data_IF_800775639835
#
_entry.id   IF_800775639835
#
_cell.length_a   1.000
_cell.length_b   1.000
_cell.length_c   1.000
_cell.angle_alpha   90.00
_cell.angle_beta   90.00
_cell.angle_gamma   90.00
#
_symmetry.space_group_name_H-M   'P 1'
#
loop_
_entity.id
_entity.type
_entity.pdbx_description
1 polymer ?
2 non-polymer ?
3 non-polymer ?
4 non-polymer ?
5 non-polymer ?
6 non-polymer ?
7 water ?
#
# COMPACT_ATOMS: atom_id res chain seq x y z
N UNK A 1 3.05 16.92 -13.74
CA UNK A 1 4.47 16.53 -13.86
C UNK A 1 4.59 15.16 -14.51
N UNK A 2 5.77 14.88 -15.08
CA UNK A 2 6.04 13.59 -15.72
C UNK A 2 6.09 12.41 -14.73
N UNK A 3 6.60 12.65 -13.53
CA UNK A 3 6.65 11.60 -12.52
C UNK A 3 5.72 11.80 -11.36
N UNK A 4 4.65 11.02 -11.35
CA UNK A 4 3.67 11.15 -10.30
C UNK A 4 3.69 9.93 -9.42
N UNK A 5 3.75 10.17 -8.12
CA UNK A 5 3.72 9.12 -7.10
C UNK A 5 2.31 9.13 -6.54
N UNK A 6 1.78 7.94 -6.23
CA UNK A 6 0.44 7.79 -5.63
C UNK A 6 0.66 6.91 -4.40
N UNK A 7 0.34 7.42 -3.21
CA UNK A 7 0.53 6.61 -2.02
C UNK A 7 -0.54 6.83 -0.95
N UNK A 8 -0.49 6.01 0.11
CA UNK A 8 -1.44 6.12 1.21
C UNK A 8 -0.97 7.09 2.28
N UNK A 9 -1.86 7.96 2.71
CA UNK A 9 -1.47 8.92 3.73
C UNK A 9 -1.80 8.44 5.14
N UNK A 10 -2.44 7.26 5.23
CA UNK A 10 -2.89 6.69 6.49
C UNK A 10 -2.30 5.31 6.83
N UNK A 11 -3.15 4.29 6.91
CA UNK A 11 -2.69 2.94 7.19
C UNK A 11 -3.05 2.05 6.00
N UNK A 12 -3.02 2.59 4.79
CA UNK A 12 -3.35 1.76 3.66
C UNK A 12 -4.86 1.57 3.49
N UNK A 13 -5.25 0.90 2.42
CA UNK A 13 -6.64 0.64 2.10
C UNK A 13 -7.44 1.91 1.91
N UNK A 14 -6.76 3.00 1.55
CA UNK A 14 -7.42 4.28 1.29
C UNK A 14 -8.02 4.29 -0.11
N UNK A 15 -7.47 3.49 -1.03
CA UNK A 15 -7.94 3.44 -2.40
C UNK A 15 -6.90 3.76 -3.48
N UNK A 16 -5.66 3.27 -3.31
CA UNK A 16 -4.60 3.51 -4.29
C UNK A 16 -4.98 2.87 -5.62
N UNK A 17 -5.19 1.54 -5.61
CA UNK A 17 -5.56 0.78 -6.79
C UNK A 17 -6.51 1.55 -7.70
N UNK A 18 -7.74 1.76 -7.26
CA UNK A 18 -8.66 2.50 -8.08
C UNK A 18 -7.98 3.74 -8.71
N UNK A 19 -7.51 4.66 -7.88
CA UNK A 19 -6.88 5.87 -8.39
C UNK A 19 -5.74 5.63 -9.39
N UNK A 20 -4.82 4.72 -9.11
CA UNK A 20 -3.73 4.54 -10.06
C UNK A 20 -4.29 4.08 -11.39
N UNK A 21 -5.20 3.09 -11.36
CA UNK A 21 -5.78 2.57 -12.58
C UNK A 21 -6.42 3.65 -13.43
N UNK A 22 -7.29 4.44 -12.82
CA UNK A 22 -7.91 5.55 -13.55
C UNK A 22 -6.88 6.53 -14.10
N UNK A 23 -5.78 6.71 -13.39
CA UNK A 23 -4.79 7.69 -13.80
C UNK A 23 -3.76 7.33 -14.86
N UNK A 24 -3.59 6.04 -15.12
CA UNK A 24 -2.60 5.60 -16.10
C UNK A 24 -3.10 5.62 -17.56
N UNK A 25 -4.19 6.35 -17.77
CA UNK A 25 -4.74 6.48 -19.09
C UNK A 25 -3.73 7.21 -19.93
N UNK A 26 -2.96 8.12 -19.31
CA UNK A 26 -1.92 8.90 -19.97
C UNK A 26 -0.50 8.48 -19.55
N UNK A 27 -0.35 7.31 -18.94
CA UNK A 27 0.96 6.89 -18.46
C UNK A 27 1.60 5.77 -19.25
N UNK A 28 2.94 5.85 -19.42
CA UNK A 28 3.66 4.82 -20.15
C UNK A 28 4.08 3.64 -19.23
N UNK A 29 4.59 3.94 -18.03
CA UNK A 29 4.94 2.87 -17.09
C UNK A 29 4.22 3.08 -15.75
N UNK A 30 4.06 2.01 -14.98
CA UNK A 30 3.47 2.04 -13.65
C UNK A 30 4.45 1.23 -12.87
N UNK A 31 5.04 1.80 -11.82
CA UNK A 31 6.03 1.06 -11.03
C UNK A 31 5.68 0.79 -9.57
N UNK A 32 5.71 -0.46 -9.15
CA UNK A 32 5.46 -0.84 -7.76
C UNK A 32 6.85 -0.76 -7.17
N UNK A 33 7.03 0.01 -6.10
CA UNK A 33 8.37 0.14 -5.50
C UNK A 33 8.60 -0.48 -4.08
N UNK A 34 7.53 -0.93 -3.43
CA UNK A 34 7.70 -1.53 -2.09
C UNK A 34 6.65 -2.55 -1.69
N UNK A 35 6.97 -3.28 -0.64
CA UNK A 35 6.05 -4.30 -0.15
C UNK A 35 6.11 -5.58 -0.98
N UNK A 36 5.02 -6.32 -0.99
CA UNK A 36 4.98 -7.55 -1.74
C UNK A 36 3.53 -7.86 -1.96
N UNK A 37 3.15 -9.12 -1.84
CA UNK A 37 1.77 -9.49 -2.05
C UNK A 37 0.90 -9.35 -0.81
N UNK A 38 1.32 -8.52 0.14
CA UNK A 38 0.53 -8.26 1.35
C UNK A 38 -0.51 -7.20 0.99
N UNK A 39 -0.22 -6.44 -0.07
CA UNK A 39 -1.12 -5.41 -0.53
C UNK A 39 -2.26 -6.08 -1.24
N UNK A 40 -3.47 -5.54 -1.05
CA UNK A 40 -4.65 -6.08 -1.69
C UNK A 40 -5.39 -4.87 -2.21
N UNK A 41 -5.36 -4.70 -3.52
CA UNK A 41 -6.00 -3.55 -4.16
C UNK A 41 -7.25 -4.07 -4.85
N UNK A 42 -8.16 -3.16 -5.19
CA UNK A 42 -9.41 -3.56 -5.82
C UNK A 42 -9.82 -2.55 -6.89
N UNK A 43 -9.76 -2.98 -8.14
CA UNK A 43 -10.14 -2.12 -9.26
C UNK A 43 -11.49 -2.66 -9.65
N UNK A 44 -12.39 -1.76 -10.05
CA UNK A 44 -13.74 -2.11 -10.49
C UNK A 44 -14.04 -1.35 -11.78
N UNK A 45 -14.25 -2.11 -12.86
CA UNK A 45 -14.53 -1.55 -14.20
C UNK A 45 -15.82 -2.10 -14.87
N UNK A 46 -16.80 -1.22 -15.09
CA UNK A 46 -18.09 -1.65 -15.65
C UNK A 46 -18.54 -2.75 -14.70
N UNK A 47 -18.30 -2.54 -13.42
CA UNK A 47 -18.69 -3.53 -12.46
C UNK A 47 -17.85 -4.79 -12.45
N UNK A 48 -16.93 -4.95 -13.39
CA UNK A 48 -16.09 -6.13 -13.38
C UNK A 48 -15.07 -5.75 -12.30
N UNK A 49 -14.79 -6.71 -11.42
CA UNK A 49 -13.87 -6.47 -10.33
C UNK A 49 -12.59 -7.30 -10.47
N UNK A 50 -11.47 -6.63 -10.15
CA UNK A 50 -10.16 -7.24 -10.19
C UNK A 50 -9.50 -6.83 -8.89
N UNK A 51 -8.92 -7.80 -8.19
CA UNK A 51 -8.21 -7.56 -6.94
C UNK A 51 -6.77 -7.96 -7.15
N UNK A 52 -5.90 -6.98 -7.27
CA UNK A 52 -4.48 -7.26 -7.49
C UNK A 52 -3.73 -7.27 -6.16
N UNK A 53 -2.51 -7.78 -6.15
CA UNK A 53 -1.71 -7.79 -4.93
C UNK A 53 -0.26 -7.44 -5.27
N UNK A 54 0.38 -8.33 -6.02
CA UNK A 54 1.75 -8.12 -6.39
C UNK A 54 1.83 -7.33 -7.68
N UNK A 55 0.92 -7.59 -8.60
CA UNK A 55 0.92 -6.93 -9.90
C UNK A 55 0.49 -5.45 -9.90
N UNK A 56 1.33 -4.56 -10.45
CA UNK A 56 0.94 -3.14 -10.47
C UNK A 56 -0.48 -2.93 -11.02
N UNK A 57 -1.12 -1.87 -10.55
CA UNK A 57 -2.48 -1.56 -10.93
C UNK A 57 -2.76 -1.06 -12.33
N UNK A 58 -1.74 -0.93 -13.16
CA UNK A 58 -2.00 -0.47 -14.51
C UNK A 58 -2.14 -1.65 -15.48
N UNK A 59 -1.90 -2.87 -15.01
CA UNK A 59 -1.96 -4.07 -15.85
C UNK A 59 -3.13 -4.25 -16.82
N UNK A 60 -4.28 -3.63 -16.56
CA UNK A 60 -5.40 -3.79 -17.49
C UNK A 60 -5.29 -2.79 -18.65
N UNK A 61 -4.41 -1.82 -18.59
CA UNK A 61 -4.33 -0.90 -19.69
C UNK A 61 -3.17 -1.40 -20.56
N UNK A 62 -3.43 -1.54 -21.84
CA UNK A 62 -2.42 -2.05 -22.72
C UNK A 62 -1.39 -1.05 -23.23
N UNK A 63 -1.53 0.21 -22.85
CA UNK A 63 -0.59 1.22 -23.30
C UNK A 63 0.39 1.53 -22.21
N UNK A 64 0.38 0.73 -21.16
CA UNK A 64 1.31 0.99 -20.06
C UNK A 64 2.08 -0.28 -19.72
N UNK A 65 3.37 -0.11 -19.43
CA UNK A 65 4.18 -1.24 -19.06
C UNK A 65 4.25 -1.24 -17.53
N UNK A 66 3.91 -2.35 -16.90
CA UNK A 66 3.95 -2.42 -15.46
C UNK A 66 5.30 -2.96 -15.03
N UNK A 67 5.95 -2.26 -14.11
CA UNK A 67 7.25 -2.67 -13.60
C UNK A 67 7.21 -2.84 -12.09
N UNK A 68 7.73 -3.94 -11.57
CA UNK A 68 7.82 -4.09 -10.11
C UNK A 68 9.32 -3.82 -9.83
N UNK A 69 9.62 -2.66 -9.23
CA UNK A 69 11.00 -2.26 -8.97
C UNK A 69 11.66 -3.01 -7.85
N UNK A 70 13.00 -2.94 -7.80
CA UNK A 70 13.83 -3.64 -6.78
C UNK A 70 13.42 -3.56 -5.29
N UNK A 71 12.51 -2.66 -4.94
CA UNK A 71 12.09 -2.54 -3.56
C UNK A 71 11.01 -3.51 -3.11
N UNK A 72 10.48 -4.27 -4.07
CA UNK A 72 9.43 -5.23 -3.82
C UNK A 72 10.00 -6.60 -3.44
N UNK A 73 9.43 -7.22 -2.39
CA UNK A 73 9.81 -8.57 -1.99
C UNK A 73 8.90 -9.47 -2.82
N UNK A 74 9.47 -10.09 -3.84
CA UNK A 74 8.70 -10.86 -4.78
C UNK A 74 8.60 -12.33 -4.48
N UNK A 75 7.39 -12.84 -4.51
CA UNK A 75 7.12 -14.25 -4.25
C UNK A 75 6.77 -14.91 -5.61
N UNK A 76 7.60 -15.84 -6.08
CA UNK A 76 7.31 -16.49 -7.36
C UNK A 76 5.96 -17.22 -7.40
N UNK A 77 5.73 -18.05 -6.39
CA UNK A 77 4.52 -18.82 -6.28
C UNK A 77 3.36 -17.86 -6.35
N UNK A 78 3.45 -16.79 -5.57
CA UNK A 78 2.37 -15.80 -5.54
C UNK A 78 2.20 -15.09 -6.90
N UNK A 79 3.31 -14.66 -7.49
CA UNK A 79 3.27 -14.00 -8.78
C UNK A 79 2.51 -14.85 -9.78
N UNK A 80 2.96 -16.09 -9.99
CA UNK A 80 2.33 -17.00 -10.93
C UNK A 80 0.85 -17.10 -10.67
N UNK A 81 0.46 -17.46 -9.47
CA UNK A 81 -0.95 -17.59 -9.16
C UNK A 81 -1.74 -16.39 -9.65
N UNK A 82 -1.15 -15.21 -9.50
CA UNK A 82 -1.79 -13.95 -9.89
C UNK A 82 -1.74 -13.82 -11.37
N UNK A 83 -0.57 -14.04 -11.95
CA UNK A 83 -0.34 -13.95 -13.38
C UNK A 83 -1.37 -14.78 -14.14
N UNK A 84 -1.62 -16.00 -13.70
CA UNK A 84 -2.58 -16.89 -14.35
C UNK A 84 -4.02 -16.39 -14.29
N UNK A 85 -4.53 -16.05 -13.10
CA UNK A 85 -5.92 -15.55 -13.05
C UNK A 85 -6.09 -14.36 -13.98
N UNK A 86 -5.09 -13.49 -14.05
CA UNK A 86 -5.21 -12.36 -14.93
C UNK A 86 -5.23 -12.79 -16.38
N UNK A 87 -4.25 -13.63 -16.76
CA UNK A 87 -4.15 -14.12 -18.13
C UNK A 87 -5.39 -14.90 -18.57
N UNK A 88 -6.08 -15.53 -17.63
CA UNK A 88 -7.32 -16.24 -17.92
C UNK A 88 -8.46 -15.28 -18.27
N UNK A 89 -8.40 -14.05 -17.76
CA UNK A 89 -9.43 -13.05 -18.03
C UNK A 89 -9.14 -12.27 -19.30
N UNK A 90 -8.25 -12.80 -20.13
CA UNK A 90 -7.92 -12.10 -21.35
C UNK A 90 -6.94 -10.96 -21.12
N UNK A 91 -6.12 -11.03 -20.07
CA UNK A 91 -5.12 -9.99 -19.83
C UNK A 91 -3.73 -10.63 -20.05
N UNK A 92 -2.99 -10.18 -21.08
CA UNK A 92 -1.68 -10.76 -21.35
C UNK A 92 -0.60 -10.27 -20.38
N UNK A 93 -0.71 -10.65 -19.12
CA UNK A 93 0.25 -10.26 -18.08
C UNK A 93 1.74 -10.27 -18.51
N UNK A 94 2.21 -11.38 -19.06
CA UNK A 94 3.62 -11.43 -19.44
C UNK A 94 3.97 -10.53 -20.61
N UNK A 95 2.98 -10.01 -21.32
CA UNK A 95 3.25 -9.17 -22.45
C UNK A 95 3.55 -7.77 -21.93
N UNK A 96 3.10 -7.48 -20.70
CA UNK A 96 3.21 -6.14 -20.13
C UNK A 96 3.96 -5.91 -18.82
N UNK A 97 4.28 -6.98 -18.12
CA UNK A 97 5.01 -6.88 -16.87
C UNK A 97 6.51 -7.09 -17.03
N UNK A 98 7.31 -6.26 -16.36
CA UNK A 98 8.77 -6.37 -16.32
C UNK A 98 9.10 -6.24 -14.84
N UNK A 99 10.27 -6.72 -14.44
CA UNK A 99 10.62 -6.61 -13.06
C UNK A 99 12.14 -6.53 -12.89
N UNK A 100 12.58 -6.23 -11.67
CA UNK A 100 13.98 -6.12 -11.37
C UNK A 100 14.58 -7.39 -10.84
N UNK A 101 15.79 -7.68 -11.36
CA UNK A 101 16.57 -8.84 -10.94
C UNK A 101 16.98 -8.67 -9.49
N UNK A 102 16.90 -7.45 -9.00
CA UNK A 102 17.27 -7.11 -7.64
C UNK A 102 16.18 -7.27 -6.63
N UNK A 103 15.07 -7.88 -7.00
CA UNK A 103 13.96 -8.13 -6.07
C UNK A 103 14.28 -9.33 -5.20
N UNK A 104 14.19 -9.19 -3.86
CA UNK A 104 14.49 -10.37 -3.03
C UNK A 104 13.37 -11.37 -3.31
N UNK A 105 13.57 -12.64 -3.00
CA UNK A 105 12.52 -13.65 -3.22
C UNK A 105 11.90 -14.12 -1.91
N UNK A 106 10.59 -14.25 -1.90
CA UNK A 106 9.86 -14.72 -0.73
C UNK A 106 9.58 -16.19 -1.00
N UNK A 107 10.28 -17.08 -0.29
CA UNK A 107 10.07 -18.52 -0.45
C UNK A 107 9.39 -19.03 0.82
N UNK A 108 9.00 -20.30 0.84
CA UNK A 108 8.29 -20.89 1.99
C UNK A 108 8.89 -20.75 3.36
N UNK A 109 10.22 -20.81 3.48
CA UNK A 109 10.81 -20.63 4.82
C UNK A 109 10.45 -19.27 5.42
N UNK A 110 10.26 -18.29 4.56
CA UNK A 110 9.88 -16.96 4.99
C UNK A 110 8.50 -16.99 5.61
N UNK A 111 7.54 -17.58 4.91
CA UNK A 111 6.18 -17.69 5.45
C UNK A 111 6.25 -18.50 6.72
N UNK A 112 6.98 -19.61 6.69
CA UNK A 112 7.15 -20.43 7.89
C UNK A 112 7.58 -19.47 9.05
N UNK A 113 8.71 -18.80 8.84
CA UNK A 113 9.21 -17.85 9.83
C UNK A 113 8.19 -16.83 10.27
N UNK A 114 7.66 -16.08 9.31
CA UNK A 114 6.69 -15.03 9.61
C UNK A 114 5.63 -15.49 10.61
N UNK A 115 5.06 -16.66 10.40
CA UNK A 115 4.03 -17.18 11.32
C UNK A 115 4.60 -17.57 12.69
N UNK A 116 5.73 -18.27 12.67
CA UNK A 116 6.40 -18.68 13.89
C UNK A 116 6.69 -17.42 14.72
N UNK A 117 7.36 -16.45 14.10
CA UNK A 117 7.72 -15.20 14.75
C UNK A 117 6.50 -14.57 15.38
N UNK A 118 5.45 -14.40 14.58
CA UNK A 118 4.21 -13.79 15.02
C UNK A 118 3.61 -14.54 16.23
N UNK A 119 3.53 -15.86 16.12
CA UNK A 119 2.97 -16.67 17.20
C UNK A 119 3.76 -16.44 18.50
N UNK A 120 5.08 -16.48 18.43
CA UNK A 120 5.91 -16.23 19.60
C UNK A 120 5.48 -14.97 20.35
N UNK A 121 5.13 -13.92 19.62
CA UNK A 121 4.69 -12.65 20.22
C UNK A 121 3.41 -12.76 21.08
N UNK A 122 2.53 -13.67 20.71
CA UNK A 122 1.30 -13.82 21.46
C UNK A 122 0.49 -12.53 21.50
N UNK A 123 0.37 -11.97 22.69
CA UNK A 123 -0.41 -10.75 22.88
C UNK A 123 0.17 -9.58 22.12
N UNK A 124 1.45 -9.67 21.79
CA UNK A 124 2.11 -8.59 21.07
C UNK A 124 2.07 -8.73 19.56
N UNK A 125 1.33 -9.72 19.06
CA UNK A 125 1.23 -9.92 17.61
C UNK A 125 1.05 -8.60 16.86
N UNK A 126 1.88 -8.40 15.84
CA UNK A 126 1.82 -7.20 15.04
C UNK A 126 0.53 -7.28 14.20
N UNK A 127 0.04 -8.50 13.97
CA UNK A 127 -1.16 -8.68 13.17
C UNK A 127 -0.79 -8.55 11.71
N UNK A 128 0.29 -9.22 11.32
CA UNK A 128 0.78 -9.16 9.96
C UNK A 128 -0.09 -9.99 9.02
N UNK A 129 -0.03 -9.67 7.73
CA UNK A 129 -0.80 -10.39 6.72
C UNK A 129 -0.32 -11.84 6.59
N UNK A 130 0.82 -12.15 7.22
CA UNK A 130 1.36 -13.51 7.17
C UNK A 130 1.78 -14.01 5.81
N UNK A 131 2.52 -13.17 5.09
CA UNK A 131 3.02 -13.50 3.77
C UNK A 131 4.55 -13.67 3.76
N UNK A 132 5.19 -13.44 4.89
CA UNK A 132 6.64 -13.58 4.93
C UNK A 132 7.37 -12.32 4.45
N UNK A 133 6.67 -11.20 4.43
CA UNK A 133 7.25 -9.94 3.99
C UNK A 133 8.43 -9.60 4.89
N UNK A 134 8.17 -9.60 6.20
CA UNK A 134 9.18 -9.29 7.20
C UNK A 134 10.46 -10.05 7.00
N UNK A 135 10.42 -11.38 7.08
CA UNK A 135 11.64 -12.19 6.90
C UNK A 135 12.33 -11.96 5.58
N UNK A 136 11.56 -11.82 4.50
CA UNK A 136 12.13 -11.58 3.17
C UNK A 136 13.00 -10.34 3.28
N UNK A 137 12.47 -9.27 3.92
CA UNK A 137 13.21 -8.00 4.15
C UNK A 137 14.43 -8.16 5.05
N UNK A 138 14.33 -9.05 6.04
CA UNK A 138 15.45 -9.30 6.94
C UNK A 138 16.58 -9.88 6.16
N UNK A 139 16.36 -11.01 5.50
CA UNK A 139 17.42 -11.64 4.71
C UNK A 139 18.07 -10.61 3.80
N UNK A 140 17.23 -9.76 3.22
CA UNK A 140 17.69 -8.68 2.34
C UNK A 140 18.73 -7.80 3.02
N UNK A 141 18.28 -7.10 4.05
CA UNK A 141 19.15 -6.20 4.81
C UNK A 141 20.33 -6.95 5.44
N UNK A 142 20.07 -8.17 5.92
CA UNK A 142 21.09 -9.03 6.52
C UNK A 142 21.99 -9.72 5.48
N UNK A 143 21.98 -9.22 4.27
CA UNK A 143 22.81 -9.73 3.20
C UNK A 143 22.92 -11.23 3.00
N UNK A 144 21.80 -11.93 3.14
CA UNK A 144 21.76 -13.38 2.90
C UNK A 144 20.60 -13.77 1.99
N UNK A 145 19.68 -12.84 1.74
CA UNK A 145 18.54 -13.16 0.89
C UNK A 145 18.89 -13.48 -0.54
N UNK A 146 18.02 -14.22 -1.21
CA UNK A 146 18.21 -14.61 -2.60
C UNK A 146 17.42 -13.60 -3.41
N UNK A 147 17.92 -13.23 -4.58
CA UNK A 147 17.22 -12.23 -5.39
C UNK A 147 16.80 -12.84 -6.73
N UNK A 148 15.96 -12.11 -7.47
CA UNK A 148 15.52 -12.57 -8.78
C UNK A 148 16.72 -12.90 -9.67
N UNK A 149 17.77 -12.09 -9.60
CA UNK A 149 18.93 -12.33 -10.41
C UNK A 149 19.65 -13.61 -10.08
N UNK A 150 19.30 -14.26 -8.98
CA UNK A 150 19.96 -15.52 -8.62
C UNK A 150 19.33 -16.75 -9.29
N UNK A 151 18.32 -16.53 -10.15
CA UNK A 151 17.71 -17.63 -10.86
C UNK A 151 18.47 -17.83 -12.19
N UNK A 152 19.22 -16.81 -12.59
CA UNK A 152 19.99 -16.92 -13.81
C UNK A 152 21.06 -18.04 -13.75
N UNK A 153 21.37 -18.49 -12.55
CA UNK A 153 22.35 -19.56 -12.37
C UNK A 153 21.85 -20.54 -11.32
N UNK A 154 21.23 -21.62 -11.77
CA UNK A 154 20.65 -22.62 -10.88
C UNK A 154 21.56 -23.49 -10.01
N UNK A 155 22.72 -23.89 -10.53
CA UNK A 155 23.61 -24.67 -9.69
C UNK A 155 24.05 -23.77 -8.54
N UNK A 156 24.47 -22.57 -8.90
CA UNK A 156 24.89 -21.58 -7.95
C UNK A 156 23.70 -21.39 -7.00
N UNK A 157 22.52 -21.19 -7.59
CA UNK A 157 21.29 -20.98 -6.84
C UNK A 157 21.03 -22.05 -5.77
N UNK A 158 21.27 -23.32 -6.15
CA UNK A 158 21.10 -24.49 -5.27
C UNK A 158 22.02 -24.38 -4.07
N UNK A 159 23.28 -24.05 -4.32
CA UNK A 159 24.27 -23.87 -3.25
C UNK A 159 23.78 -22.87 -2.22
N UNK A 160 23.55 -21.63 -2.68
CA UNK A 160 23.05 -20.52 -1.86
C UNK A 160 21.73 -20.91 -1.15
N UNK A 161 20.71 -21.36 -1.89
CA UNK A 161 19.48 -21.73 -1.21
C UNK A 161 19.81 -22.66 -0.06
N UNK A 162 20.70 -23.62 -0.33
CA UNK A 162 21.13 -24.61 0.67
C UNK A 162 21.59 -23.95 1.97
N UNK A 163 22.56 -23.04 1.89
CA UNK A 163 23.01 -22.39 3.12
C UNK A 163 22.05 -21.41 3.79
N UNK A 164 21.01 -20.97 3.09
CA UNK A 164 20.09 -20.06 3.72
C UNK A 164 18.94 -20.83 4.43
N UNK A 165 18.39 -21.82 3.74
CA UNK A 165 17.32 -22.65 4.29
C UNK A 165 17.75 -23.40 5.54
N UNK A 166 18.98 -23.90 5.53
CA UNK A 166 19.46 -24.61 6.70
C UNK A 166 19.56 -23.69 7.90
N UNK A 167 20.11 -22.49 7.68
CA UNK A 167 20.22 -21.51 8.77
C UNK A 167 18.82 -21.32 9.28
N UNK A 168 17.91 -21.07 8.34
CA UNK A 168 16.51 -20.86 8.70
C UNK A 168 15.84 -22.04 9.36
N UNK A 169 16.05 -23.23 8.79
CA UNK A 169 15.46 -24.45 9.32
C UNK A 169 15.88 -24.66 10.76
N UNK A 170 17.13 -24.32 11.04
CA UNK A 170 17.66 -24.46 12.38
C UNK A 170 16.79 -23.71 13.37
N UNK A 171 16.74 -22.40 13.26
CA UNK A 171 15.96 -21.63 14.20
C UNK A 171 14.51 -22.08 14.17
N UNK A 172 14.04 -22.52 13.01
CA UNK A 172 12.65 -22.95 12.92
C UNK A 172 12.34 -24.15 13.80
N UNK A 173 13.15 -25.19 13.71
CA UNK A 173 12.91 -26.36 14.54
C UNK A 173 13.46 -26.16 15.95
N UNK A 174 14.73 -25.80 16.06
CA UNK A 174 15.37 -25.63 17.37
C UNK A 174 14.82 -24.56 18.30
N UNK A 175 14.64 -23.35 17.79
CA UNK A 175 14.14 -22.27 18.61
C UNK A 175 12.61 -22.25 18.68
N UNK A 176 11.97 -22.06 17.54
CA UNK A 176 10.51 -22.02 17.49
C UNK A 176 9.85 -23.36 17.72
N UNK A 177 10.64 -24.43 17.60
CA UNK A 177 10.14 -25.78 17.80
C UNK A 177 8.93 -25.99 16.87
N UNK A 178 9.09 -25.48 15.65
CA UNK A 178 8.08 -25.59 14.61
C UNK A 178 8.69 -26.47 13.53
N UNK A 179 7.91 -26.73 12.49
CA UNK A 179 8.34 -27.58 11.38
C UNK A 179 9.32 -26.96 10.37
N UNK A 180 10.33 -27.75 10.01
CA UNK A 180 11.32 -27.32 9.03
C UNK A 180 10.71 -27.31 7.63
N UNK A 181 11.24 -26.45 6.77
CA UNK A 181 10.77 -26.35 5.40
C UNK A 181 11.70 -27.21 4.53
N UNK A 182 11.14 -28.04 3.63
CA UNK A 182 12.01 -28.89 2.82
C UNK A 182 12.75 -28.20 1.69
N UNK A 183 14.06 -28.35 1.74
CA UNK A 183 14.93 -27.77 0.74
C UNK A 183 14.56 -28.21 -0.68
N UNK A 184 14.28 -29.50 -0.87
CA UNK A 184 13.94 -30.00 -2.21
C UNK A 184 12.61 -29.53 -2.71
N UNK A 185 11.64 -29.35 -1.83
CA UNK A 185 10.36 -28.84 -2.29
C UNK A 185 10.64 -27.44 -2.83
N UNK A 186 11.22 -26.58 -2.01
CA UNK A 186 11.50 -25.21 -2.44
C UNK A 186 12.31 -25.19 -3.74
N UNK A 187 13.38 -25.97 -3.79
CA UNK A 187 14.18 -25.96 -5.00
C UNK A 187 13.38 -26.34 -6.25
N UNK A 188 12.54 -27.36 -6.15
CA UNK A 188 11.75 -27.78 -7.30
C UNK A 188 10.76 -26.72 -7.74
N UNK A 189 10.01 -26.16 -6.80
CA UNK A 189 9.05 -25.12 -7.12
C UNK A 189 9.74 -23.93 -7.79
N UNK A 190 10.68 -23.35 -7.09
CA UNK A 190 11.38 -22.20 -7.63
C UNK A 190 11.95 -22.47 -9.03
N UNK A 191 12.51 -23.66 -9.24
CA UNK A 191 13.09 -23.99 -10.53
C UNK A 191 12.10 -24.19 -11.65
N UNK A 192 10.85 -24.50 -11.30
CA UNK A 192 9.82 -24.72 -12.31
C UNK A 192 9.39 -23.41 -12.95
N UNK A 193 9.69 -22.28 -12.32
CA UNK A 193 9.31 -20.98 -12.89
C UNK A 193 10.49 -20.06 -13.18
N UNK A 194 11.64 -20.35 -12.58
CA UNK A 194 12.85 -19.58 -12.80
C UNK A 194 12.89 -18.93 -14.18
N UNK A 195 12.63 -19.72 -15.21
CA UNK A 195 12.64 -19.21 -16.57
C UNK A 195 11.57 -18.16 -16.83
N UNK A 196 10.35 -18.43 -16.35
CA UNK A 196 9.22 -17.51 -16.54
C UNK A 196 9.60 -16.15 -15.99
N UNK A 197 10.15 -16.15 -14.77
CA UNK A 197 10.57 -14.93 -14.08
C UNK A 197 11.72 -14.24 -14.75
N UNK A 198 12.79 -14.98 -15.05
CA UNK A 198 13.95 -14.35 -15.68
C UNK A 198 13.66 -13.77 -17.07
N UNK A 199 12.68 -14.30 -17.78
CA UNK A 199 12.38 -13.73 -19.07
C UNK A 199 11.84 -12.31 -18.89
N UNK A 200 11.26 -11.99 -17.75
CA UNK A 200 10.72 -10.65 -17.61
C UNK A 200 11.68 -9.64 -16.99
N UNK A 201 12.90 -10.07 -16.67
CA UNK A 201 13.88 -9.18 -16.09
C UNK A 201 14.32 -8.03 -16.99
N UNK A 202 14.41 -6.84 -16.40
CA UNK A 202 14.85 -5.66 -17.11
C UNK A 202 15.67 -4.88 -16.11
N UNK A 203 16.39 -3.88 -16.57
CA UNK A 203 17.20 -3.02 -15.71
C UNK A 203 16.36 -1.77 -15.45
N UNK A 204 15.53 -1.85 -14.42
CA UNK A 204 14.62 -0.76 -14.08
C UNK A 204 15.25 0.61 -13.80
N UNK A 205 16.40 0.65 -13.12
CA UNK A 205 17.03 1.95 -12.86
C UNK A 205 17.21 2.71 -14.15
N UNK A 206 17.88 2.08 -15.11
CA UNK A 206 18.14 2.69 -16.42
C UNK A 206 16.90 2.96 -17.27
N UNK A 207 15.93 2.06 -17.22
CA UNK A 207 14.69 2.20 -17.95
C UNK A 207 14.05 3.52 -17.53
N UNK A 208 13.97 3.74 -16.22
CA UNK A 208 13.36 4.96 -15.69
C UNK A 208 14.14 6.22 -16.06
N UNK A 209 15.45 6.11 -16.22
CA UNK A 209 16.26 7.25 -16.58
C UNK A 209 15.96 7.59 -18.04
N UNK A 210 15.80 6.58 -18.89
CA UNK A 210 15.45 6.80 -20.28
C UNK A 210 14.05 7.43 -20.29
N UNK A 211 13.07 6.70 -19.75
CA UNK A 211 11.69 7.19 -19.71
C UNK A 211 11.65 8.66 -19.36
N UNK A 212 12.51 9.04 -18.43
CA UNK A 212 12.61 10.39 -17.94
C UNK A 212 13.21 11.29 -18.97
N UNK A 213 14.38 10.97 -19.44
CA UNK A 213 14.96 11.85 -20.44
C UNK A 213 13.99 12.04 -21.59
N UNK A 214 13.23 11.01 -21.92
CA UNK A 214 12.24 11.05 -23.02
C UNK A 214 10.95 11.76 -22.67
N UNK A 215 10.81 12.19 -21.42
CA UNK A 215 9.62 12.91 -21.01
C UNK A 215 8.40 12.06 -20.79
N UNK A 216 8.56 10.75 -20.90
CA UNK A 216 7.42 9.87 -20.73
C UNK A 216 6.75 10.01 -19.36
N UNK A 217 5.48 9.66 -19.31
CA UNK A 217 4.74 9.73 -18.05
C UNK A 217 4.98 8.45 -17.27
N UNK A 218 5.36 8.57 -16.00
CA UNK A 218 5.61 7.41 -15.16
C UNK A 218 4.81 7.55 -13.87
N UNK A 219 4.18 6.48 -13.45
CA UNK A 219 3.46 6.55 -12.20
C UNK A 219 4.01 5.51 -11.21
N UNK A 220 4.19 5.93 -9.96
CA UNK A 220 4.70 5.04 -8.94
C UNK A 220 3.54 4.69 -8.03
N UNK A 221 3.28 3.41 -7.85
CA UNK A 221 2.15 2.97 -7.04
C UNK A 221 2.53 2.51 -5.63
N UNK A 222 2.19 3.28 -4.60
CA UNK A 222 2.54 2.83 -3.27
C UNK A 222 1.62 1.78 -2.63
N UNK A 223 2.21 0.91 -1.82
CA UNK A 223 1.48 -0.11 -1.08
C UNK A 223 1.39 0.36 0.38
N UNK A 224 0.52 -0.28 1.14
CA UNK A 224 0.31 0.09 2.52
C UNK A 224 0.15 1.59 2.75
N UNK A 225 0.40 2.02 3.98
CA UNK A 225 0.24 3.43 4.26
C UNK A 225 1.42 4.03 4.98
N UNK A 226 1.41 5.36 4.99
CA UNK A 226 2.42 6.17 5.63
C UNK A 226 2.68 5.70 7.05
N UNK A 227 1.64 5.64 7.87
CA UNK A 227 1.80 5.26 9.25
C UNK A 227 2.21 3.80 9.46
N UNK A 228 2.43 3.10 8.35
CA UNK A 228 2.91 1.73 8.40
C UNK A 228 4.42 1.76 8.07
N UNK A 229 4.96 2.94 7.78
CA UNK A 229 6.37 3.07 7.45
C UNK A 229 7.27 2.50 8.55
N UNK A 230 8.20 1.63 8.15
CA UNK A 230 9.14 1.05 9.11
C UNK A 230 9.89 2.10 9.99
N UNK A 231 10.34 3.18 9.37
CA UNK A 231 11.06 4.22 10.09
C UNK A 231 10.08 5.14 10.78
N UNK A 232 9.12 5.64 9.99
CA UNK A 232 8.15 6.64 10.45
C UNK A 232 6.78 6.22 10.95
N UNK A 233 6.45 4.94 10.88
CA UNK A 233 5.14 4.51 11.34
C UNK A 233 5.13 4.16 12.81
N UNK A 234 3.99 3.66 13.28
CA UNK A 234 3.85 3.29 14.70
C UNK A 234 4.62 2.02 15.07
N UNK A 235 5.94 2.14 15.11
CA UNK A 235 6.83 1.03 15.44
C UNK A 235 6.43 0.48 16.78
N UNK A 236 6.42 -0.87 16.95
CA UNK A 236 6.74 -1.87 15.93
C UNK A 236 5.57 -2.38 15.07
N UNK A 237 4.44 -1.65 15.08
CA UNK A 237 3.28 -2.04 14.30
C UNK A 237 3.34 -1.31 12.97
N UNK A 238 4.26 -1.76 12.14
CA UNK A 238 4.45 -1.13 10.85
C UNK A 238 4.79 -2.25 9.86
N UNK A 239 4.78 -1.97 8.58
CA UNK A 239 5.19 -3.01 7.65
C UNK A 239 6.73 -2.86 7.61
N UNK A 240 7.45 -3.75 6.95
CA UNK A 240 8.91 -3.63 6.94
C UNK A 240 9.48 -2.87 5.77
N UNK A 241 8.61 -2.18 5.07
CA UNK A 241 9.10 -1.42 3.93
C UNK A 241 8.82 0.07 4.17
N UNK A 242 9.59 0.93 3.51
CA UNK A 242 9.33 2.35 3.62
C UNK A 242 8.15 2.60 2.70
N UNK A 243 6.99 2.81 3.30
CA UNK A 243 5.81 3.09 2.54
C UNK A 243 5.79 4.52 1.99
N UNK A 244 6.45 5.45 2.69
CA UNK A 244 6.52 6.85 2.29
C UNK A 244 7.22 7.21 0.96
N UNK A 245 6.85 8.36 0.41
CA UNK A 245 7.39 8.83 -0.84
C UNK A 245 8.83 8.43 -1.04
N UNK A 246 9.63 8.37 0.04
CA UNK A 246 11.04 8.01 -0.03
C UNK A 246 11.35 6.62 -0.60
N UNK A 247 10.40 5.70 -0.49
CA UNK A 247 10.60 4.38 -1.03
C UNK A 247 10.74 4.50 -2.52
N UNK A 248 10.11 5.50 -3.13
CA UNK A 248 10.19 5.67 -4.57
C UNK A 248 11.64 5.69 -5.07
N UNK A 249 12.50 6.47 -4.42
CA UNK A 249 13.86 6.52 -4.89
C UNK A 249 14.63 5.29 -4.54
N UNK A 250 14.48 4.74 -3.35
CA UNK A 250 15.23 3.53 -2.98
C UNK A 250 14.70 2.27 -3.65
N UNK A 251 13.39 2.25 -3.89
CA UNK A 251 12.76 1.09 -4.50
C UNK A 251 12.64 1.04 -6.02
N UNK A 252 12.92 2.14 -6.71
CA UNK A 252 12.80 2.11 -8.17
C UNK A 252 14.14 2.38 -8.85
N UNK A 253 14.93 3.25 -8.22
CA UNK A 253 16.23 3.61 -8.74
C UNK A 253 16.19 5.03 -9.24
N UNK A 254 15.04 5.70 -9.19
CA UNK A 254 14.94 7.07 -9.66
C UNK A 254 15.51 8.05 -8.62
N UNK A 255 16.30 9.01 -9.08
CA UNK A 255 16.84 9.99 -8.15
C UNK A 255 15.69 10.78 -7.52
N UNK A 256 15.75 11.13 -6.23
CA UNK A 256 14.63 11.88 -5.63
C UNK A 256 14.28 13.15 -6.39
N UNK A 257 15.30 13.79 -6.98
CA UNK A 257 15.06 15.05 -7.71
C UNK A 257 14.12 14.94 -8.91
N UNK A 258 13.78 13.73 -9.33
CA UNK A 258 12.90 13.61 -10.46
C UNK A 258 11.46 13.26 -10.07
N UNK A 259 11.09 13.49 -8.82
CA UNK A 259 9.72 13.22 -8.38
C UNK A 259 8.93 14.53 -8.54
N UNK A 260 7.92 14.51 -9.41
CA UNK A 260 7.15 15.72 -9.67
C UNK A 260 5.97 16.03 -8.78
N UNK A 261 5.04 15.08 -8.67
CA UNK A 261 3.83 15.30 -7.89
C UNK A 261 3.67 14.07 -7.00
N UNK A 262 3.38 14.30 -5.73
CA UNK A 262 3.17 13.20 -4.81
C UNK A 262 1.68 13.29 -4.47
N UNK A 263 0.88 12.36 -4.98
CA UNK A 263 -0.56 12.37 -4.73
C UNK A 263 -0.87 11.46 -3.56
N UNK A 264 -1.29 12.05 -2.46
CA UNK A 264 -1.59 11.24 -1.30
C UNK A 264 -3.04 10.82 -1.36
N UNK A 265 -3.33 9.52 -1.25
CA UNK A 265 -4.71 9.08 -1.26
C UNK A 265 -5.18 9.33 0.15
N UNK A 266 -6.42 9.81 0.55
CA UNK A 266 -7.26 10.25 1.67
C UNK A 266 -8.64 9.58 1.59
N UNK A 267 -9.02 8.85 2.65
CA UNK A 267 -10.26 8.06 2.64
C UNK A 267 -11.49 8.69 3.35
N UNK A 268 -11.51 9.99 3.60
CA UNK A 268 -12.68 10.66 4.21
C UNK A 268 -13.06 10.04 5.58
N UNK A 269 -12.49 8.90 5.91
CA UNK A 269 -12.71 8.26 7.22
C UNK A 269 -11.65 7.19 7.46
N UNK A 270 -11.36 6.69 8.57
CA UNK A 270 -10.10 6.01 8.79
C UNK A 270 -10.30 4.54 9.11
N UNK A 271 -9.40 3.68 8.63
CA UNK A 271 -9.44 2.27 8.94
C UNK A 271 -8.02 1.84 9.26
N UNK A 272 -7.91 0.68 9.91
CA UNK A 272 -6.63 0.08 10.27
C UNK A 272 -6.89 -1.45 10.43
N UNK A 273 -6.04 -2.32 9.88
CA UNK A 273 -6.15 -3.77 10.09
C UNK A 273 -4.87 -4.14 10.80
N UNK A 274 -4.98 -4.86 11.90
CA UNK A 274 -3.80 -5.25 12.64
C UNK A 274 -3.69 -4.48 13.96
N UNK A 275 -2.76 -4.96 14.79
CA UNK A 275 -2.52 -4.33 16.09
C UNK A 275 -1.91 -2.97 15.79
N UNK A 276 -2.23 -1.98 16.63
CA UNK A 276 -1.66 -0.68 16.40
C UNK A 276 -2.44 0.49 16.95
N UNK A 277 -1.76 1.58 17.30
CA UNK A 277 -2.35 2.81 17.83
C UNK A 277 -3.33 3.39 16.84
N UNK A 278 -4.53 3.66 17.30
CA UNK A 278 -5.54 4.19 16.42
C UNK A 278 -6.38 5.16 17.27
N UNK A 279 -5.87 6.38 17.49
CA UNK A 279 -6.55 7.40 18.31
C UNK A 279 -8.05 7.57 18.12
N UNK A 280 -8.49 7.81 16.89
CA UNK A 280 -9.90 8.07 16.58
C UNK A 280 -10.80 6.84 16.43
N UNK A 281 -10.33 5.67 16.82
CA UNK A 281 -11.11 4.46 16.66
C UNK A 281 -12.50 4.48 17.28
N UNK A 282 -13.49 4.09 16.47
CA UNK A 282 -14.87 4.04 16.94
C UNK A 282 -15.19 2.61 17.35
N UNK A 283 -15.65 2.40 18.57
CA UNK A 283 -16.01 1.07 19.01
C UNK A 283 -17.54 0.91 19.06
N UNK A 284 -18.27 1.96 18.70
CA UNK A 284 -19.72 1.99 18.76
C UNK A 284 -20.47 1.73 17.46
N UNK A 285 -21.76 2.11 17.44
CA UNK A 285 -22.64 1.96 16.29
C UNK A 285 -22.04 2.68 15.09
N UNK A 286 -21.65 3.95 15.24
CA UNK A 286 -21.08 4.67 14.10
C UNK A 286 -19.88 3.84 13.56
N UNK A 287 -19.06 3.32 14.45
CA UNK A 287 -17.98 2.50 13.97
C UNK A 287 -18.57 1.46 13.04
N UNK A 288 -19.57 0.72 13.53
CA UNK A 288 -20.18 -0.31 12.68
C UNK A 288 -20.70 0.25 11.38
N UNK A 289 -21.38 1.39 11.44
CA UNK A 289 -21.91 1.99 10.22
C UNK A 289 -20.76 2.11 9.24
N UNK A 290 -19.78 2.94 9.56
CA UNK A 290 -18.65 3.17 8.68
C UNK A 290 -18.19 1.87 8.08
N UNK A 291 -18.00 0.86 8.91
CA UNK A 291 -17.54 -0.42 8.42
C UNK A 291 -18.50 -1.15 7.48
N UNK A 292 -19.71 -1.42 7.95
CA UNK A 292 -20.69 -2.11 7.12
C UNK A 292 -20.76 -1.39 5.80
N UNK A 293 -21.06 -0.10 5.89
CA UNK A 293 -21.22 0.76 4.74
C UNK A 293 -19.99 0.83 3.84
N UNK A 294 -18.80 0.89 4.42
CA UNK A 294 -17.60 0.97 3.60
C UNK A 294 -17.01 -0.37 3.22
N UNK A 295 -17.80 -1.43 3.37
CA UNK A 295 -17.34 -2.78 3.07
C UNK A 295 -15.88 -2.95 3.45
N UNK A 296 -15.55 -2.50 4.67
CA UNK A 296 -14.19 -2.56 5.18
C UNK A 296 -13.70 -3.91 5.63
N UNK A 297 -13.17 -4.69 4.69
CA UNK A 297 -12.63 -6.01 5.02
C UNK A 297 -11.31 -6.22 4.27
N UNK A 298 -10.29 -6.67 4.99
CA UNK A 298 -9.00 -6.88 4.36
C UNK A 298 -9.01 -7.49 2.95
N UNK A 299 -8.68 -6.68 1.95
CA UNK A 299 -8.62 -7.14 0.56
C UNK A 299 -7.62 -8.29 0.34
N UNK A 300 -6.76 -8.57 1.33
CA UNK A 300 -5.79 -9.65 1.22
C UNK A 300 -6.11 -10.75 2.22
N UNK A 301 -6.49 -10.37 3.44
CA UNK A 301 -6.79 -11.35 4.50
C UNK A 301 -8.27 -11.52 4.77
N UNK A 302 -9.08 -10.66 4.18
CA UNK A 302 -10.51 -10.76 4.39
C UNK A 302 -10.86 -10.43 5.82
N UNK A 303 -9.90 -9.92 6.60
CA UNK A 303 -10.21 -9.59 8.00
C UNK A 303 -10.79 -8.21 8.15
N UNK A 304 -11.76 -8.07 9.05
CA UNK A 304 -12.41 -6.78 9.26
C UNK A 304 -11.41 -5.68 9.67
N UNK A 305 -11.69 -4.45 9.20
CA UNK A 305 -10.84 -3.33 9.50
C UNK A 305 -11.48 -2.47 10.55
N UNK A 306 -10.63 -2.02 11.47
CA UNK A 306 -10.99 -1.15 12.56
C UNK A 306 -11.31 0.16 11.84
N UNK A 307 -12.31 0.89 12.31
CA UNK A 307 -12.67 2.12 11.62
C UNK A 307 -12.82 3.25 12.62
N UNK A 308 -12.73 4.48 12.13
CA UNK A 308 -12.89 5.60 13.04
C UNK A 308 -13.00 6.93 12.32
N UNK A 309 -12.82 8.01 13.07
CA UNK A 309 -12.89 9.32 12.50
C UNK A 309 -11.59 9.68 11.78
N UNK A 310 -11.70 10.63 10.88
CA UNK A 310 -10.57 11.09 10.12
C UNK A 310 -9.62 11.81 11.09
N UNK A 311 -8.38 11.32 11.16
CA UNK A 311 -7.38 11.92 12.03
C UNK A 311 -6.54 12.90 11.25
N UNK A 312 -6.85 14.16 11.39
CA UNK A 312 -6.14 15.20 10.69
C UNK A 312 -4.71 15.40 11.20
N UNK A 313 -4.53 15.28 12.50
CA UNK A 313 -3.21 15.45 13.09
C UNK A 313 -2.26 14.43 12.46
N UNK A 314 -2.69 13.19 12.31
CA UNK A 314 -1.86 12.17 11.69
C UNK A 314 -1.64 12.48 10.21
N UNK A 315 -2.69 12.89 9.51
CA UNK A 315 -2.59 13.24 8.10
C UNK A 315 -1.57 14.35 7.91
N UNK A 316 -1.57 15.32 8.82
CA UNK A 316 -0.61 16.38 8.73
C UNK A 316 0.78 15.78 8.76
N UNK A 317 0.92 14.61 9.36
CA UNK A 317 2.22 13.99 9.43
C UNK A 317 2.63 13.51 8.05
N UNK A 318 1.66 12.87 7.38
CA UNK A 318 1.83 12.30 6.06
C UNK A 318 2.24 13.35 5.08
N UNK A 319 1.63 14.53 5.19
CA UNK A 319 1.93 15.66 4.31
C UNK A 319 3.40 16.02 4.32
N UNK A 320 3.98 16.13 5.52
CA UNK A 320 5.40 16.48 5.67
C UNK A 320 6.43 15.38 5.35
N UNK A 321 6.18 14.14 5.78
CA UNK A 321 7.12 13.06 5.48
C UNK A 321 7.12 12.92 3.97
N UNK A 322 5.92 12.87 3.39
CA UNK A 322 5.75 12.72 1.95
C UNK A 322 5.92 13.90 0.98
N UNK A 323 5.88 15.13 1.50
CA UNK A 323 5.97 16.34 0.67
C UNK A 323 4.90 16.24 -0.40
N UNK A 324 3.68 15.95 0.07
CA UNK A 324 2.52 15.84 -0.79
C UNK A 324 2.30 17.12 -1.60
N UNK A 325 1.79 16.94 -2.81
CA UNK A 325 1.49 18.04 -3.65
C UNK A 325 -0.03 18.17 -3.58
N UNK A 326 -0.74 17.04 -3.54
CA UNK A 326 -2.18 17.15 -3.49
C UNK A 326 -2.81 15.94 -2.87
N UNK A 327 -4.12 16.01 -2.65
CA UNK A 327 -4.84 14.89 -2.06
C UNK A 327 -5.86 14.32 -3.01
N UNK A 328 -6.30 13.11 -2.72
CA UNK A 328 -7.35 12.46 -3.46
C UNK A 328 -8.27 11.90 -2.37
N UNK A 329 -9.41 12.57 -2.18
CA UNK A 329 -10.37 12.16 -1.15
C UNK A 329 -11.21 11.01 -1.62
N UNK A 330 -10.93 9.83 -1.09
CA UNK A 330 -11.71 8.68 -1.45
C UNK A 330 -12.83 8.43 -0.44
N UNK A 331 -13.79 7.61 -0.86
CA UNK A 331 -14.96 7.23 -0.07
C UNK A 331 -15.77 8.31 0.62
N UNK A 332 -15.86 9.49 0.00
CA UNK A 332 -16.67 10.54 0.57
C UNK A 332 -18.09 10.01 0.68
N UNK A 333 -18.48 9.16 -0.24
CA UNK A 333 -19.84 8.62 -0.22
C UNK A 333 -20.23 7.84 1.01
N UNK A 334 -19.31 7.09 1.59
CA UNK A 334 -19.66 6.29 2.77
C UNK A 334 -20.21 7.18 3.87
N UNK A 335 -19.88 8.49 3.81
CA UNK A 335 -20.35 9.41 4.84
C UNK A 335 -21.81 9.81 4.73
N UNK A 336 -22.39 9.65 3.54
CA UNK A 336 -23.78 9.96 3.31
C UNK A 336 -24.61 9.25 4.36
N UNK A 337 -25.58 9.96 4.95
CA UNK A 337 -26.42 9.35 5.96
C UNK A 337 -26.20 9.87 7.38
N UNK A 338 -24.94 10.03 7.79
CA UNK A 338 -24.63 10.52 9.12
C UNK A 338 -25.25 11.88 9.39
N UNK A 339 -25.78 12.04 10.60
CA UNK A 339 -26.42 13.26 11.04
C UNK A 339 -25.36 14.36 11.10
N UNK A 340 -24.19 13.97 11.60
CA UNK A 340 -23.05 14.87 11.74
C UNK A 340 -21.81 13.99 11.70
N UNK A 341 -20.69 14.57 11.34
CA UNK A 341 -19.45 13.80 11.28
C UNK A 341 -18.42 14.63 12.02
N UNK A 342 -17.32 14.00 12.42
CA UNK A 342 -16.27 14.75 13.08
C UNK A 342 -14.89 14.33 12.60
N UNK A 343 -13.97 15.27 12.69
CA UNK A 343 -12.60 14.99 12.32
C UNK A 343 -11.71 15.44 13.47
N UNK A 344 -10.70 14.65 13.79
CA UNK A 344 -9.74 14.97 14.85
C UNK A 344 -8.87 16.17 14.46
N UNK A 345 -8.72 17.16 15.34
CA UNK A 345 -7.92 18.35 15.01
C UNK A 345 -6.70 18.53 15.91
N UNK A 346 -6.66 17.82 17.04
CA UNK A 346 -5.52 17.90 17.98
C UNK A 346 -5.56 16.66 18.83
N UNK A 347 -4.49 16.42 19.57
CA UNK A 347 -4.35 15.28 20.46
C UNK A 347 -4.26 15.76 21.91
N UNK A 348 -4.96 15.08 22.82
CA UNK A 348 -4.87 15.45 24.23
C UNK A 348 -3.92 14.41 24.85
N UNK A 349 -2.67 14.82 25.11
CA UNK A 349 -1.65 13.92 25.66
C UNK A 349 -2.08 13.43 27.03
N UNK A 350 -1.55 12.29 27.48
CA UNK A 350 -1.96 11.81 28.81
C UNK A 350 -1.46 12.64 29.97
N UNK A 351 -0.86 13.80 29.68
CA UNK A 351 -0.40 14.67 30.77
C UNK A 351 -1.13 16.00 30.74
N UNK A 352 -2.24 15.99 30.02
CA UNK A 352 -3.14 17.14 29.90
C UNK A 352 -2.71 18.18 28.91
N UNK A 353 -1.56 17.92 28.29
CA UNK A 353 -0.96 18.83 27.33
C UNK A 353 -1.53 18.64 25.88
N UNK A 354 -2.21 19.65 25.34
CA UNK A 354 -2.80 19.55 24.00
C UNK A 354 -1.78 19.71 22.90
N UNK A 355 -1.58 18.70 22.07
CA UNK A 355 -0.56 18.82 21.05
C UNK A 355 -1.06 18.53 19.64
N UNK A 356 -0.47 19.19 18.64
CA UNK A 356 -0.87 18.96 17.25
C UNK A 356 0.15 18.16 16.43
N UNK A 357 1.02 17.43 17.08
CA UNK A 357 1.97 16.63 16.37
C UNK A 357 1.83 15.17 16.83
N UNK A 358 2.03 14.23 15.91
CA UNK A 358 1.89 12.83 16.25
C UNK A 358 3.13 12.34 16.95
N UNK A 359 2.96 11.33 17.83
CA UNK A 359 4.05 10.67 18.59
C UNK A 359 4.64 9.71 17.57
N UNK A 360 5.84 9.24 17.79
CA UNK A 360 6.45 8.35 16.81
C UNK A 360 6.14 6.90 17.08
N UNK A 361 6.92 6.29 17.97
CA UNK A 361 6.74 4.88 18.33
C UNK A 361 5.41 4.56 19.01
N UNK A 362 4.84 3.42 18.62
CA UNK A 362 3.54 2.95 19.12
C UNK A 362 3.30 3.30 20.59
N UNK A 363 4.22 2.85 21.43
CA UNK A 363 4.15 3.06 22.87
C UNK A 363 3.82 4.44 23.30
N UNK A 364 4.17 5.44 22.49
CA UNK A 364 3.89 6.84 22.82
C UNK A 364 2.49 7.33 22.45
N UNK A 365 1.68 6.49 21.81
CA UNK A 365 0.33 6.86 21.46
C UNK A 365 -0.62 6.33 22.52
N UNK A 366 -0.08 5.50 23.43
CA UNK A 366 -0.83 4.88 24.49
C UNK A 366 -1.97 5.64 25.18
N UNK A 367 -1.73 6.77 25.82
CA UNK A 367 -2.85 7.43 26.48
C UNK A 367 -3.40 8.59 25.68
N UNK A 368 -3.02 8.69 24.42
CA UNK A 368 -3.43 9.80 23.56
C UNK A 368 -4.90 9.74 23.16
N UNK A 369 -5.61 10.83 23.40
CA UNK A 369 -7.02 10.96 23.10
C UNK A 369 -7.14 12.06 22.04
N UNK A 370 -8.10 11.91 21.10
CA UNK A 370 -8.29 12.90 20.03
C UNK A 370 -9.30 13.95 20.42
N UNK A 371 -9.06 15.19 19.97
CA UNK A 371 -9.96 16.32 20.23
C UNK A 371 -10.66 16.58 18.89
N UNK A 372 -11.92 16.19 18.80
CA UNK A 372 -12.62 16.33 17.55
C UNK A 372 -13.14 17.68 17.28
N UNK A 373 -13.66 17.83 16.07
CA UNK A 373 -14.27 19.05 15.58
C UNK A 373 -15.42 18.40 14.88
N UNK A 374 -16.60 18.64 15.40
CA UNK A 374 -17.79 18.02 14.86
C UNK A 374 -18.39 18.86 13.78
N UNK A 375 -18.94 18.23 12.74
CA UNK A 375 -19.55 18.94 11.63
C UNK A 375 -20.90 18.34 11.23
N UNK A 376 -21.76 19.16 10.60
CA UNK A 376 -23.05 18.62 10.20
C UNK A 376 -22.85 17.64 9.03
N UNK A 377 -23.54 16.52 9.07
CA UNK A 377 -23.41 15.54 7.99
C UNK A 377 -24.23 15.95 6.77
N UNK A 378 -24.72 14.97 6.02
CA UNK A 378 -25.53 15.21 4.84
C UNK A 378 -26.33 13.97 4.48
N UNK A 379 -27.64 14.16 4.30
CA UNK A 379 -28.50 13.04 3.94
C UNK A 379 -28.49 12.88 2.42
N UNK A 380 -28.43 14.01 1.71
CA UNK A 380 -28.37 13.99 0.24
C UNK A 380 -27.31 12.97 -0.11
N UNK A 381 -27.53 12.21 -1.17
CA UNK A 381 -26.57 11.19 -1.55
C UNK A 381 -25.49 11.77 -2.47
N UNK A 382 -24.29 11.22 -2.41
CA UNK A 382 -23.17 11.66 -3.24
C UNK A 382 -22.60 10.51 -4.06
N UNK A 383 -23.09 9.30 -3.83
CA UNK A 383 -22.60 8.15 -4.58
C UNK A 383 -22.61 8.43 -6.08
N UNK A 384 -21.50 8.09 -6.75
CA UNK A 384 -21.39 8.27 -8.18
C UNK A 384 -21.39 9.68 -8.73
N UNK A 385 -21.44 10.70 -7.87
CA UNK A 385 -21.46 12.07 -8.36
C UNK A 385 -20.11 12.36 -9.00
N UNK A 386 -20.13 12.95 -10.20
CA UNK A 386 -18.88 13.23 -10.91
C UNK A 386 -18.72 14.69 -11.20
N UNK A 387 -19.18 15.53 -10.29
CA UNK A 387 -19.08 16.97 -10.48
C UNK A 387 -19.41 17.64 -9.17
N UNK A 388 -18.56 18.59 -8.78
CA UNK A 388 -18.73 19.30 -7.52
C UNK A 388 -20.18 19.69 -7.24
N UNK A 389 -20.82 20.33 -8.22
CA UNK A 389 -22.22 20.78 -8.10
C UNK A 389 -23.14 19.77 -7.45
N UNK A 390 -22.99 18.49 -7.80
CA UNK A 390 -23.86 17.49 -7.21
C UNK A 390 -23.57 17.24 -5.75
N UNK A 391 -22.55 17.89 -5.22
CA UNK A 391 -22.20 17.70 -3.82
C UNK A 391 -22.90 18.72 -2.93
N UNK A 392 -23.61 18.25 -1.89
CA UNK A 392 -24.33 19.09 -0.94
C UNK A 392 -23.35 19.97 -0.20
N UNK A 393 -23.81 21.12 0.30
CA UNK A 393 -22.96 22.07 1.03
C UNK A 393 -22.20 21.44 2.19
N UNK A 394 -22.84 20.49 2.87
CA UNK A 394 -22.18 19.82 3.98
C UNK A 394 -20.90 19.20 3.47
N UNK A 395 -21.00 18.48 2.34
CA UNK A 395 -19.85 17.81 1.71
C UNK A 395 -18.72 18.78 1.34
N UNK A 396 -19.01 19.77 0.50
CA UNK A 396 -17.98 20.73 0.11
C UNK A 396 -17.36 21.44 1.32
N UNK A 397 -18.13 21.67 2.38
CA UNK A 397 -17.58 22.30 3.57
C UNK A 397 -16.54 21.41 4.25
N UNK A 398 -16.92 20.15 4.51
CA UNK A 398 -16.04 19.14 5.11
C UNK A 398 -14.76 19.12 4.28
N UNK A 399 -14.95 19.08 2.96
CA UNK A 399 -13.84 19.05 2.06
C UNK A 399 -12.93 20.26 2.28
N UNK A 400 -13.47 21.48 2.18
CA UNK A 400 -12.62 22.66 2.37
C UNK A 400 -11.94 22.64 3.73
N UNK A 401 -12.67 22.18 4.74
CA UNK A 401 -12.12 22.10 6.08
C UNK A 401 -10.87 21.25 6.02
N UNK A 402 -11.01 20.04 5.45
CA UNK A 402 -9.85 19.17 5.34
C UNK A 402 -8.70 19.95 4.73
N UNK A 403 -8.95 20.62 3.61
CA UNK A 403 -7.88 21.40 3.00
C UNK A 403 -7.40 22.43 4.01
N UNK A 404 -8.31 23.22 4.58
CA UNK A 404 -7.92 24.25 5.56
C UNK A 404 -6.94 23.71 6.57
N UNK A 405 -7.41 22.71 7.32
CA UNK A 405 -6.60 22.08 8.37
C UNK A 405 -5.30 21.44 7.92
N UNK A 406 -5.17 21.14 6.63
CA UNK A 406 -3.94 20.51 6.16
C UNK A 406 -3.07 21.39 5.30
N UNK A 407 -3.69 22.25 4.52
CA UNK A 407 -2.90 23.12 3.68
C UNK A 407 -2.54 22.46 2.36
N UNK A 408 -3.21 21.36 2.01
CA UNK A 408 -2.98 20.65 0.76
C UNK A 408 -4.34 20.60 0.04
N UNK A 409 -4.39 20.89 -1.27
CA UNK A 409 -5.66 20.86 -1.99
C UNK A 409 -6.12 19.48 -2.35
N UNK A 410 -7.43 19.25 -2.32
CA UNK A 410 -7.96 17.96 -2.70
C UNK A 410 -8.05 18.03 -4.23
N UNK A 411 -7.34 17.15 -4.92
CA UNK A 411 -7.37 17.21 -6.37
C UNK A 411 -8.30 16.27 -7.09
N UNK A 412 -8.69 15.20 -6.41
CA UNK A 412 -9.57 14.19 -6.99
C UNK A 412 -10.48 13.75 -5.90
N UNK A 413 -11.77 13.61 -6.20
CA UNK A 413 -12.68 13.09 -5.18
C UNK A 413 -13.21 11.79 -5.76
N UNK A 414 -13.20 10.74 -4.95
CA UNK A 414 -13.72 9.46 -5.40
C UNK A 414 -15.05 9.35 -4.72
N UNK A 415 -16.05 8.90 -5.48
CA UNK A 415 -17.42 8.81 -5.00
C UNK A 415 -18.09 7.50 -5.42
N UNK A 416 -17.31 6.45 -5.64
CA UNK A 416 -17.83 5.15 -6.02
C UNK A 416 -16.68 4.22 -6.33
N UNK A 417 -16.86 2.91 -6.19
CA UNK A 417 -15.72 2.03 -6.50
C UNK A 417 -15.38 2.02 -8.00
N UNK A 418 -16.36 2.12 -8.86
CA UNK A 418 -16.11 2.11 -10.29
C UNK A 418 -15.13 3.20 -10.77
N UNK A 419 -14.24 2.83 -11.68
CA UNK A 419 -13.24 3.75 -12.25
C UNK A 419 -13.79 5.11 -12.69
N UNK A 420 -15.02 5.14 -13.17
CA UNK A 420 -15.57 6.42 -13.59
C UNK A 420 -16.32 7.21 -12.49
N UNK A 421 -16.69 6.59 -11.38
CA UNK A 421 -17.36 7.36 -10.33
C UNK A 421 -16.33 8.28 -9.64
N UNK A 422 -15.89 9.28 -10.38
CA UNK A 422 -14.85 10.17 -9.91
C UNK A 422 -14.94 11.59 -10.51
N UNK A 423 -14.21 12.51 -9.87
CA UNK A 423 -14.12 13.89 -10.31
C UNK A 423 -12.65 14.23 -10.28
N UNK A 424 -12.04 14.54 -11.43
CA UNK A 424 -10.63 14.94 -11.41
C UNK A 424 -10.62 16.46 -11.43
N UNK A 425 -10.37 17.07 -10.29
CA UNK A 425 -10.36 18.54 -10.21
C UNK A 425 -9.04 19.06 -10.75
N UNK A 426 -8.02 18.22 -10.70
CA UNK A 426 -6.71 18.58 -11.23
C UNK A 426 -5.99 17.28 -11.54
N UNK A 427 -5.52 17.11 -12.78
CA UNK A 427 -4.81 15.89 -13.14
C UNK A 427 -3.34 16.06 -12.84
N UNK A 428 -2.81 15.25 -11.92
CA UNK A 428 -1.40 15.26 -11.50
C UNK A 428 -0.40 15.48 -12.65
N UNK A 429 -0.67 14.82 -13.78
CA UNK A 429 0.19 14.89 -14.93
C UNK A 429 0.31 16.24 -15.59
N UNK A 430 -0.79 16.92 -15.84
CA UNK A 430 -0.67 18.22 -16.46
C UNK A 430 -0.59 19.31 -15.40
N UNK A 431 0.27 19.09 -14.40
CA UNK A 431 0.47 20.03 -13.31
C UNK A 431 1.96 20.09 -12.97
X LIG B 1 -5.51 -3.06 0.72
X LIG C 1 -2.83 -1.74 0.44
X LIG C 1 -1.55 -1.64 0.42
X LIG C 1 -3.40 -2.89 0.27
X LIG C 1 -3.55 -0.68 0.62
X LIG D 1 -5.52 -5.46 3.14
X LIG D 1 -5.20 -5.08 1.81
X LIG D 1 -6.08 -4.90 1.00
X LIG D 1 -6.32 -4.55 3.87
X LIG D 1 -4.44 -6.06 3.96
X LIG D 1 -4.93 -7.20 4.85
X LIG D 1 -5.86 -7.94 4.46
X LIG D 1 -4.36 -7.35 5.97
X LIG D 1 -5.89 -3.71 4.07
X LIG E 1 3.00 -7.22 7.01
X LIG E 1 2.41 -8.44 6.40
X LIG E 1 4.27 -7.31 7.76
X LIG E 1 3.14 -6.11 5.84
X LIG E 1 1.89 -6.60 7.98
X LIG E 1 2.26 -5.98 9.22
X LIG E 1 1.19 -5.07 9.66
X LIG E 1 0.96 -4.11 8.54
X LIG E 1 -0.17 -5.63 9.91
X LIG E 1 -0.89 -4.74 10.80
X LIG E 1 -0.85 -5.55 8.56
X LIG E 1 -2.25 -5.56 8.61
X LIG E 1 -0.41 -4.21 7.94
X LIG E 1 -0.45 -4.27 6.55
X LIG E 1 0.42 -4.95 5.71
X LIG E 1 0.14 -4.92 4.44
X LIG E 1 -1.05 -4.13 4.45
X LIG E 1 -1.90 -3.68 3.36
X LIG E 1 -1.69 -3.76 2.16
X LIG E 1 -3.01 -2.94 3.81
X LIG E 1 -3.26 -2.62 5.11
X LIG E 1 -2.41 -3.04 6.03
X LIG E 1 -1.38 -3.77 5.71
X LIG E 1 2.41 -6.71 10.01
X LIG E 1 3.18 -5.40 9.10
X LIG E 1 1.54 -4.50 10.53
X LIG E 1 -0.16 -6.64 10.31
X LIG E 1 -1.80 -4.71 10.50
X LIG E 1 -0.48 -6.39 7.97
X LIG E 1 -2.51 -4.83 9.19
X LIG E 1 -1.04 -3.41 8.33
X LIG E 1 1.39 -5.28 6.06
X LIG E 1 -3.74 -2.69 3.17
X LIG F 1 -5.81 0.16 -1.68
X LIG F 1 -5.26 0.34 -3.01
X LIG F 1 -5.44 -1.13 -1.04
X LIG F 1 -5.56 1.38 -0.93
X LIG F 1 -7.40 -0.03 -1.93
X LIG F 1 -8.30 -1.24 -1.29
X LIG F 1 -9.02 -2.11 -2.27
X LIG F 1 -7.57 -1.83 -0.13
X LIG F 1 -9.40 -0.27 -0.66
X LIG F 1 -10.30 0.44 -1.43
X LIG F 1 -11.57 -0.32 -1.52
X LIG F 1 -12.65 0.61 -1.60
X LIG F 1 -11.85 -1.31 -2.60
X LIG F 1 -12.99 -1.84 -1.90
X LIG F 1 -12.25 -0.30 -3.72
X LIG F 1 -12.94 -0.80 -4.80
X LIG F 1 -13.26 0.63 -2.92
X LIG F 1 -13.32 1.99 -3.22
X LIG F 1 -12.32 2.79 -3.74
X LIG F 1 -12.63 4.05 -3.85
X LIG F 1 -13.99 4.11 -3.36
X LIG F 1 -14.91 5.21 -3.22
X LIG F 1 -14.81 6.42 -3.43
X LIG F 1 -16.14 4.87 -2.72
X LIG F 1 -16.48 3.62 -2.32
X LIG F 1 -17.69 3.58 -1.78
X LIG F 1 -15.63 2.55 -2.44
X LIG F 1 -14.40 2.86 -2.97
X LIG F 1 -9.94 0.76 -2.42
X LIG F 1 -10.52 1.33 -0.85
X LIG F 1 -11.69 -0.84 -0.56
X LIG F 1 -11.02 -1.99 -2.78
X LIG F 1 -12.90 -2.80 -1.86
X LIG F 1 -11.37 0.25 -4.03
X LIG F 1 -12.90 -0.08 -5.46
X LIG F 1 -14.25 0.18 -2.89
X LIG F 1 -11.34 2.41 -4.02
X LIG F 1 -16.84 5.60 -2.60
X LIG F 1 -18.36 2.95 -2.11
X LIG F 1 -17.97 4.21 -1.07
#
# INVERSE_FOLDING_TARGET
>A
GNNVVVLGTQWGDEGKGKIVDLLTERAKYVVRYQGGHNAGHTLVINGEKTVLHLIPSGILRENVTSIIGNGVVLSPAALMKEMKELEDRGIPVRERLLLSEACPLILDYHVALDNAREKARGAKAIGTTGRGIGPAYEDKVARRGLRVGDLFDKETFAEKLKEVMEYHNFQLVNYYKAEAVDYQKVLDDTMAVADILTSMVVDVSDLLDQARQRGDFVMFEGAQGTLLDIDHGTYPYVTSSNTTAGGVATGSGLGPRYVDYVLGILKAYSTRVGAGPFPTELFDETGEFLCKQGNEFGATTGRRRRTGWLDTVAVRRAVQLNSLSGFCLTKLDVLDGLKEVKLCVAYRMPDGREVTTTPLAADDWKGVEPIYETMPGWSESTFGVKDRSGLPQAALNYIKRIEELTGVPIDIISTGPDRTETMILRDPFDA
>B hetero
1 MG MG
>C hetero
1 NO3 N O1 O2 O3
>D hetero
1 HDA NA C O OB CB CG OD1 OD2 HOB
>E hetero
1 IMP P O1P O2P O3P O5' C5' C4' O4' C3' O3' C2' O2' C1' N9 C8 N7 C5 C6 O6 N1 C2 N3 C4 H5'1 H5'2 H4' H3' HO3' H2' HO2' H1' H8 HN1
>F hetero
1 GDP PB O1B O2B O3B O3A PA O1A O2A O5' C5' C4' O4' C3' O3' C2' O2' C1' N9 C8 N7 C5 C6 O6 N1 C2 N2 N3 C4 H5' H5'' H4' H3' HO3' H2' HO2' H1' H8 HN1 HN21 HN22
#
